data_IF_514261868902
#
_entry.id   IF_514261868902
#
_cell.length_a   1.000
_cell.length_b   1.000
_cell.length_c   1.000
_cell.angle_alpha   90.00
_cell.angle_beta   90.00
_cell.angle_gamma   90.00
#
_symmetry.space_group_name_H-M   'P 1'
#
loop_
_entity.id
_entity.type
_entity.pdbx_description
1 polymer ?
#
# COMPACT_ATOMS: atom_id res chain seq x y z
N UNK A 1 -42.18 81.41 31.03
CA UNK A 1 -41.53 80.22 31.69
C UNK A 1 -41.02 79.12 30.56
N UNK A 2 -39.61 79.43 30.38
CA UNK A 2 -38.27 79.18 31.00
C UNK A 2 -38.95 77.25 31.00
N UNK A 3 -37.45 76.73 30.19
CA UNK A 3 -36.09 76.68 29.77
C UNK A 3 -36.02 75.11 28.70
N UNK A 4 -35.18 75.84 28.12
CA UNK A 4 -34.02 75.05 27.35
C UNK A 4 -33.32 74.10 28.27
N UNK A 5 -32.88 72.89 27.85
CA UNK A 5 -31.61 72.40 28.98
C UNK A 5 -31.27 71.22 27.32
N UNK A 6 -29.94 71.67 27.30
CA UNK A 6 -29.05 70.96 26.08
C UNK A 6 -28.68 69.40 26.62
N UNK A 7 -28.70 68.34 26.06
CA UNK A 7 -28.06 67.69 25.32
C UNK A 7 -27.36 66.76 26.44
N UNK A 8 -27.08 65.00 26.02
CA UNK A 8 -26.11 64.64 26.11
C UNK A 8 -25.87 63.59 24.61
N UNK A 9 -25.08 64.15 23.52
CA UNK A 9 -24.86 63.37 22.37
C UNK A 9 -24.33 61.86 22.75
N UNK A 10 -25.47 61.32 22.08
CA UNK A 10 -24.81 59.52 21.66
C UNK A 10 -23.61 60.00 20.94
N UNK A 11 -22.35 59.52 21.48
CA UNK A 11 -21.29 59.23 20.44
C UNK A 11 -21.89 57.77 19.53
N UNK A 12 -22.09 57.88 18.75
CA UNK A 12 -21.93 56.55 17.98
C UNK A 12 -20.68 56.11 17.68
N UNK A 13 -20.28 55.80 18.28
CA UNK A 13 -19.42 55.06 18.27
C UNK A 13 -18.83 54.37 16.50
N UNK A 14 -17.95 54.60 15.60
CA UNK A 14 -17.92 54.23 14.13
C UNK A 14 -17.34 52.82 14.74
N UNK A 15 -18.14 51.71 14.99
CA UNK A 15 -17.95 50.34 14.70
C UNK A 15 -18.02 49.66 13.42
N UNK A 16 -17.01 50.19 12.52
CA UNK A 16 -16.53 49.50 11.31
C UNK A 16 -17.30 47.89 11.63
N UNK A 17 -18.27 47.59 11.75
CA UNK A 17 -18.64 46.39 11.13
C UNK A 17 -18.31 46.16 9.36
N UNK A 18 -16.81 45.65 9.13
CA UNK A 18 -16.78 44.70 8.11
C UNK A 18 -17.95 44.06 7.71
N UNK A 19 -18.87 44.33 6.70
CA UNK A 19 -19.07 43.32 6.39
C UNK A 19 -18.42 41.64 6.27
N UNK A 20 -19.34 40.86 6.86
CA UNK A 20 -18.75 39.67 6.49
C UNK A 20 -19.11 39.35 5.24
N UNK A 21 -18.57 38.57 4.37
CA UNK A 21 -19.28 38.04 3.48
C UNK A 21 -20.40 36.85 3.96
N UNK A 22 -21.44 37.17 3.53
CA UNK A 22 -22.43 35.51 3.57
C UNK A 22 -21.78 34.99 2.71
N UNK A 23 -21.31 33.76 2.86
CA UNK A 23 -21.57 32.75 1.78
C UNK A 23 -22.81 31.93 1.62
N UNK A 24 -23.82 32.16 0.74
CA UNK A 24 -25.03 31.52 0.10
C UNK A 24 -24.15 29.91 0.92
N UNK A 25 -25.41 29.12 1.31
CA UNK A 25 -25.07 27.87 1.81
C UNK A 25 -25.33 26.99 0.33
N UNK A 26 -26.55 27.62 -0.28
CA UNK A 26 -26.33 26.62 -1.67
C UNK A 26 -24.77 26.28 -2.52
N UNK A 27 -24.70 27.93 -2.53
CA UNK A 27 -23.16 28.20 -3.51
C UNK A 27 -21.91 27.10 -2.78
N UNK A 28 -21.83 27.03 -1.31
CA UNK A 28 -21.08 26.19 -0.13
C UNK A 28 -21.35 24.39 -0.93
N UNK A 29 -22.53 24.07 -1.00
CA UNK A 29 -23.26 22.63 -1.33
C UNK A 29 -22.97 22.71 -3.00
N UNK A 30 -22.98 23.42 -4.14
CA UNK A 30 -22.69 22.78 -5.16
C UNK A 30 -21.02 23.03 -5.41
N UNK A 31 -20.09 23.72 -4.85
CA UNK A 31 -18.64 23.80 -4.64
C UNK A 31 -18.24 22.24 -3.83
N UNK A 32 -18.92 21.77 -2.99
CA UNK A 32 -18.70 20.04 -2.18
C UNK A 32 -19.06 19.63 -3.15
N UNK A 33 -20.27 19.19 -3.93
CA UNK A 33 -20.48 18.32 -5.11
C UNK A 33 -19.99 18.43 -5.95
N UNK A 34 -18.90 19.45 -6.29
CA UNK A 34 -18.15 19.60 -7.96
C UNK A 34 -16.78 18.73 -7.52
N UNK A 35 -16.31 19.17 -5.90
CA UNK A 35 -15.11 18.80 -5.26
C UNK A 35 -14.79 17.12 -5.35
N UNK A 36 -16.59 16.72 -5.10
CA UNK A 36 -16.51 15.32 -4.93
C UNK A 36 -16.62 14.34 -6.03
N UNK A 37 -17.35 15.17 -6.82
CA UNK A 37 -17.49 14.54 -8.48
C UNK A 37 -15.91 14.55 -8.73
N UNK A 38 -15.10 15.42 -9.00
CA UNK A 38 -13.41 15.65 -8.93
C UNK A 38 -12.81 14.20 -8.38
N UNK A 39 -12.53 14.30 -7.11
CA UNK A 39 -11.99 13.53 -6.33
C UNK A 39 -12.65 11.63 -6.63
N UNK A 40 -13.95 12.09 -7.21
CA UNK A 40 -14.17 10.41 -7.68
C UNK A 40 -14.15 9.87 -9.25
N UNK A 41 -13.64 10.69 -9.90
CA UNK A 41 -13.06 10.99 -10.99
C UNK A 41 -11.94 10.27 -11.02
N UNK A 42 -10.64 11.25 -10.13
CA UNK A 42 -9.24 10.98 -9.84
C UNK A 42 -8.86 10.03 -9.54
N UNK A 43 -10.00 9.47 -8.84
CA UNK A 43 -9.35 8.13 -7.81
C UNK A 43 -9.42 7.11 -8.46
N UNK A 44 -10.01 7.19 -10.05
CA UNK A 44 -9.63 5.86 -10.92
C UNK A 44 -8.09 5.22 -11.03
N UNK A 45 -7.37 6.17 -11.11
CA UNK A 45 -6.15 6.01 -11.85
C UNK A 45 -5.30 5.21 -11.02
N UNK A 46 -5.20 6.27 -9.57
CA UNK A 46 -4.98 5.28 -8.38
C UNK A 46 -5.00 3.91 -8.12
N UNK A 47 -6.10 3.36 -8.26
CA UNK A 47 -7.03 2.51 -8.05
C UNK A 47 -6.29 1.32 -8.90
N UNK A 48 -6.13 2.08 -10.61
CA UNK A 48 -5.40 0.79 -11.23
C UNK A 48 -4.32 0.39 -11.58
N UNK A 49 -3.32 1.40 -10.51
CA UNK A 49 -2.19 0.99 -10.26
C UNK A 49 -1.84 -0.18 -9.49
N UNK A 50 -2.61 -0.77 -8.67
CA UNK A 50 -2.48 -1.87 -8.14
C UNK A 50 -2.73 -3.16 -8.78
N UNK A 51 -2.86 -3.05 -10.41
CA UNK A 51 -2.63 -3.79 -11.63
C UNK A 51 -0.56 -4.48 -11.67
N UNK A 52 0.21 -3.24 -11.68
CA UNK A 52 1.04 -3.11 -11.21
C UNK A 52 1.76 -4.58 -10.35
N UNK A 53 0.75 -4.57 -9.45
CA UNK A 53 1.42 -5.63 -8.74
C UNK A 53 0.70 -7.85 -9.35
N UNK A 54 0.03 -7.61 -10.11
CA UNK A 54 -0.56 -8.13 -10.82
C UNK A 54 0.62 -9.96 -11.12
N UNK A 55 1.18 -9.64 -10.87
CA UNK A 55 2.18 -10.70 -11.22
C UNK A 55 3.04 -11.55 -10.01
N UNK A 56 2.55 -10.59 -8.98
CA UNK A 56 3.37 -10.80 -7.84
C UNK A 56 1.95 -11.28 -6.89
N UNK A 57 0.57 -10.92 -7.43
CA UNK A 57 -0.56 -11.36 -6.50
C UNK A 57 -0.35 -13.22 -6.15
N UNK A 58 0.19 -14.03 -6.74
CA UNK A 58 0.30 -15.37 -6.31
C UNK A 58 0.72 -15.20 -4.55
N UNK A 59 1.62 -14.61 -4.47
CA UNK A 59 2.79 -14.31 -3.09
C UNK A 59 1.66 -14.09 -2.07
N UNK A 60 0.61 -13.47 -2.17
CA UNK A 60 0.10 -13.08 -0.79
C UNK A 60 -1.46 -13.35 -1.03
N UNK A 61 -2.22 -14.11 -2.38
CA UNK A 61 -3.41 -14.47 -2.29
C UNK A 61 -3.36 -16.11 -1.93
N UNK A 62 -2.10 -16.31 -1.22
CA UNK A 62 -2.28 -18.20 -0.42
C UNK A 62 -1.79 -18.80 -1.82
N UNK A 63 -2.04 -18.84 -2.86
CA UNK A 63 -1.95 -19.61 -3.58
C UNK A 63 -0.27 -20.39 -3.37
N UNK A 64 1.16 -19.34 -3.63
CA UNK A 64 2.10 -20.00 -3.62
C UNK A 64 2.46 -20.41 -2.28
N UNK A 65 1.77 -20.29 -1.28
CA UNK A 65 1.67 -20.81 0.24
C UNK A 65 0.81 -22.19 -0.11
N UNK A 66 0.06 -22.11 -0.83
CA UNK A 66 -0.63 -23.50 -0.91
C UNK A 66 0.36 -24.71 -1.83
N UNK A 67 0.83 -23.95 -3.43
CA UNK A 67 1.39 -24.39 -4.01
C UNK A 67 2.85 -25.49 -3.19
N UNK A 68 3.51 -24.54 -2.27
CA UNK A 68 4.48 -24.89 -1.61
C UNK A 68 4.15 -25.26 -0.37
N UNK A 69 3.40 -25.68 0.37
CA UNK A 69 3.28 -26.54 1.48
C UNK A 69 2.80 -28.18 0.62
N UNK A 70 2.02 -27.93 -0.40
CA UNK A 70 1.86 -28.95 -1.15
C UNK A 70 3.16 -29.61 -1.99
N UNK A 71 4.18 -29.04 -2.61
CA UNK A 71 5.88 -29.32 -3.06
C UNK A 71 5.91 -29.79 -1.75
N UNK A 72 6.33 -29.40 -0.97
CA UNK A 72 6.90 -29.84 0.32
C UNK A 72 6.56 -31.08 1.29
N UNK A 73 5.52 -31.34 1.13
CA UNK A 73 4.67 -32.43 1.52
C UNK A 73 5.31 -34.26 0.39
N UNK A 74 5.91 -33.53 -0.27
CA UNK A 74 6.23 -34.90 -1.67
C UNK A 74 7.73 -34.72 -1.40
N UNK A 75 8.52 -35.69 -1.96
CA UNK A 75 9.78 -35.70 -2.08
C UNK A 75 10.30 -35.56 -3.57
N UNK A 76 11.11 -34.86 -3.44
CA UNK A 76 11.52 -34.37 -5.18
C UNK A 76 12.85 -34.20 -4.78
N UNK A 77 13.72 -34.68 -6.16
CA UNK A 77 14.97 -34.39 -6.10
C UNK A 77 16.12 -33.12 -5.85
N UNK A 78 17.18 -32.79 -5.66
CA UNK A 78 18.03 -31.71 -5.13
C UNK A 78 17.36 -30.70 -6.28
N UNK A 79 17.36 -31.14 -7.61
CA UNK A 79 17.85 -30.18 -8.65
C UNK A 79 16.04 -29.54 -8.63
N UNK A 80 15.35 -30.55 -8.77
CA UNK A 80 13.61 -29.89 -8.43
C UNK A 80 13.47 -28.71 -7.59
N UNK A 81 13.83 -29.40 -6.37
CA UNK A 81 14.35 -27.92 -5.13
C UNK A 81 15.11 -27.08 -5.66
N UNK A 82 16.20 -26.73 -6.10
CA UNK A 82 16.98 -26.29 -6.34
C UNK A 82 16.45 -25.04 -7.43
N UNK A 83 15.65 -25.93 -8.69
CA UNK A 83 14.78 -24.32 -9.62
C UNK A 83 14.11 -24.08 -8.56
N UNK A 84 13.40 -24.68 -8.14
CA UNK A 84 11.74 -23.70 -7.29
C UNK A 84 12.73 -22.68 -6.39
N UNK A 85 13.94 -23.13 -5.77
CA UNK A 85 14.75 -22.12 -4.34
C UNK A 85 14.93 -20.99 -5.53
N UNK A 86 15.73 -21.00 -6.58
CA UNK A 86 15.97 -20.23 -7.54
C UNK A 86 14.97 -18.93 -8.30
N UNK A 87 13.85 -19.70 -8.24
CA UNK A 87 12.37 -19.10 -8.89
C UNK A 87 12.05 -17.77 -8.05
N UNK A 88 12.09 -18.27 -6.94
CA UNK A 88 11.44 -17.21 -5.77
C UNK A 88 12.73 -16.22 -5.56
N UNK A 89 14.21 -16.37 -5.42
CA UNK A 89 14.91 -15.94 -5.33
C UNK A 89 15.01 -14.94 -6.54
N UNK A 90 14.74 -14.98 -8.11
CA UNK A 90 14.49 -14.65 -8.77
C UNK A 90 13.22 -13.52 -8.88
N UNK A 91 12.29 -13.86 -8.03
CA UNK A 91 10.99 -13.17 -7.87
C UNK A 91 11.56 -12.10 -6.60
N UNK A 92 11.97 -12.03 -5.38
CA UNK A 92 12.70 -11.78 -4.81
C UNK A 92 13.73 -10.44 -4.89
N UNK A 93 14.07 -10.55 -5.77
CA UNK A 93 15.28 -9.70 -7.42
C UNK A 93 14.60 -9.04 -7.86
N UNK A 94 13.55 -8.96 -8.25
CA UNK A 94 12.55 -8.31 -9.19
C UNK A 94 11.55 -7.58 -8.54
N UNK A 95 11.32 -8.24 -7.14
CA UNK A 95 9.92 -7.28 -7.19
C UNK A 95 10.39 -5.62 -6.97
N UNK A 96 11.36 -5.42 -6.31
CA UNK A 96 11.83 -3.82 -5.73
C UNK A 96 12.15 -3.01 -6.85
N UNK A 97 12.60 -3.95 -7.65
CA UNK A 97 13.03 -3.40 -9.48
C UNK A 97 12.24 -2.93 -10.29
N UNK A 98 10.85 -3.97 -10.33
CA UNK A 98 10.11 -3.56 -10.87
C UNK A 98 8.76 -2.34 -10.83
N UNK A 99 8.95 -1.95 -9.60
CA UNK A 99 8.02 -1.18 -8.83
C UNK A 99 8.49 0.37 -8.44
N UNK A 100 7.80 1.66 -8.84
CA UNK A 100 8.56 2.75 -8.10
C UNK A 100 7.73 3.01 -6.89
N UNK A 101 8.68 3.40 -5.68
CA UNK A 101 7.80 2.93 -3.93
C UNK A 101 7.10 3.94 -3.98
N UNK A 102 7.00 4.94 -4.89
CA UNK A 102 6.29 5.94 -4.75
C UNK A 102 5.19 6.76 -6.23
N UNK A 103 4.19 6.79 -6.37
CA UNK A 103 3.79 7.15 -7.57
C UNK A 103 2.80 8.40 -7.52
N UNK A 104 3.31 9.58 -8.16
CA UNK A 104 2.28 10.35 -8.31
C UNK A 104 1.06 10.88 -9.36
N UNK A 105 -0.18 10.90 -9.03
CA UNK A 105 -1.01 10.69 -10.04
C UNK A 105 -2.69 11.74 -9.68
N UNK A 106 -2.19 12.51 -10.86
CA UNK A 106 -3.20 13.91 -10.35
C UNK A 106 -3.25 14.61 -9.19
N UNK A 107 -3.80 14.49 -8.44
CA UNK A 107 -4.38 15.14 -7.08
C UNK A 107 -3.51 14.06 -5.50
N UNK A 108 -3.36 12.92 -6.10
CA UNK A 108 -3.03 11.37 -5.13
C UNK A 108 -1.46 11.31 -5.58
N UNK A 109 -1.12 10.90 -4.20
CA UNK A 109 -0.03 10.06 -3.74
C UNK A 109 -0.22 8.77 -3.11
N UNK A 110 0.36 7.62 -3.93
CA UNK A 110 0.32 6.29 -3.67
C UNK A 110 1.71 6.19 -3.23
N UNK A 111 1.70 5.81 -1.96
CA UNK A 111 3.01 5.11 -1.52
C UNK A 111 2.28 3.20 -1.38
N UNK A 112 3.84 2.61 -2.12
CA UNK A 112 3.65 1.56 -1.96
C UNK A 112 4.50 0.44 -1.66
N UNK A 113 5.47 0.87 -0.66
CA UNK A 113 6.51 0.54 0.69
C UNK A 113 5.99 -0.81 0.93
N UNK A 114 5.08 -0.35 2.04
CA UNK A 114 4.75 -1.55 2.70
C UNK A 114 3.88 -3.14 1.68
N UNK A 115 3.64 -2.57 0.41
CA UNK A 115 2.91 -3.80 -0.40
C UNK A 115 4.24 -4.63 -1.02
N UNK A 116 5.10 -3.80 -0.74
CA UNK A 116 6.96 -4.22 -2.07
C UNK A 116 7.29 -5.25 -0.62
N UNK A 117 7.48 -4.13 0.33
CA UNK A 117 8.10 -5.30 1.78
C UNK A 117 7.31 -6.79 1.93
N UNK A 118 5.77 -6.40 2.11
CA UNK A 118 4.71 -7.65 2.07
C UNK A 118 5.32 -8.91 0.84
N UNK A 119 5.44 -8.20 0.05
CA UNK A 119 5.65 -9.38 -1.47
C UNK A 119 7.31 -9.84 -1.24
N UNK A 120 8.13 -9.19 -1.00
CA UNK A 120 9.10 -9.71 -0.81
C UNK A 120 9.63 -10.48 0.82
N UNK A 121 9.15 -10.15 1.46
CA UNK A 121 9.24 -11.14 2.68
C UNK A 121 8.45 -12.15 2.56
N UNK A 122 7.05 -12.44 1.51
CA UNK A 122 6.56 -13.63 1.44
C UNK A 122 6.86 -14.79 0.12
N UNK A 123 7.96 -13.80 -0.17
CA UNK A 123 9.13 -14.41 -1.50
C UNK A 123 10.31 -14.74 -0.81
N UNK A 124 10.49 -14.48 0.51
CA UNK A 124 11.95 -14.72 1.07
C UNK A 124 11.53 -15.75 1.98
N UNK A 125 10.05 -15.95 2.52
CA UNK A 125 9.90 -16.83 3.07
C UNK A 125 9.38 -18.31 2.88
N UNK A 126 8.82 -18.18 1.14
CA UNK A 126 8.71 -19.41 0.91
C UNK A 126 10.03 -20.25 0.25
N UNK A 127 11.05 -19.38 -0.24
CA UNK A 127 12.47 -19.58 -0.89
C UNK A 127 13.39 -20.38 0.82
N UNK A 128 13.31 -19.41 1.73
CA UNK A 128 13.51 -20.24 2.91
C UNK A 128 13.57 -21.39 3.49
N UNK A 129 11.67 -22.04 3.33
CA UNK A 129 11.18 -22.99 3.45
C UNK A 129 11.72 -24.20 2.71
N UNK A 130 12.29 -23.67 0.87
CA UNK A 130 12.45 -24.46 0.22
C UNK A 130 13.91 -24.65 0.69
N UNK A 131 14.30 -24.02 1.46
CA UNK A 131 15.91 -23.97 1.27
C UNK A 131 16.29 -24.93 2.43
N UNK A 132 15.17 -24.80 3.71
CA UNK A 132 15.36 -25.53 4.44
C UNK A 132 15.36 -26.99 4.58
N UNK A 133 13.81 -27.62 3.74
CA UNK A 133 13.99 -28.39 2.88
C UNK A 133 14.99 -29.18 2.43
N UNK A 134 15.90 -28.64 1.42
CA UNK A 134 16.79 -29.21 1.20
C UNK A 134 18.26 -29.29 1.53
N UNK A 135 18.44 -28.51 2.69
CA UNK A 135 19.69 -28.64 3.89
C UNK A 135 19.36 -29.98 4.89
N UNK A 136 17.96 -30.19 4.96
CA UNK A 136 17.31 -31.14 5.75
C UNK A 136 17.76 -32.48 4.98
N UNK A 137 17.38 -32.64 3.61
CA UNK A 137 17.57 -33.95 3.08
C UNK A 137 19.03 -34.22 2.90
N UNK A 138 19.72 -33.34 2.34
CA UNK A 138 21.49 -33.59 2.36
C UNK A 138 21.69 -33.72 3.51
N UNK A 139 21.37 -33.18 4.62
CA UNK A 139 21.87 -34.06 6.21
C UNK A 139 21.78 -35.68 6.19
N UNK A 140 20.34 -35.70 6.02
CA UNK A 140 19.99 -37.32 6.14
C UNK A 140 20.62 -37.73 5.33
N UNK A 141 20.86 -37.90 4.24
CA UNK A 141 21.80 -38.78 3.16
C UNK A 141 23.58 -38.34 3.29
N UNK A 142 24.13 -37.37 4.02
CA UNK A 142 25.22 -37.66 4.76
C UNK A 142 25.23 -38.72 5.95
N UNK A 143 24.80 -38.62 6.66
CA UNK A 143 24.54 -39.56 7.69
C UNK A 143 24.78 -40.55 7.83
N UNK A 144 23.68 -41.11 6.45
CA UNK A 144 23.84 -42.59 5.80
C UNK A 144 24.41 -43.19 5.80
N UNK A 145 25.32 -41.81 4.98
CA UNK A 145 26.75 -42.60 4.19
C UNK A 145 28.00 -42.60 5.08
N UNK A 146 28.07 -41.76 6.32
CA UNK A 146 28.88 -42.03 7.44
C UNK A 146 27.75 -43.48 8.10
N UNK A 147 27.34 -44.03 8.07
CA UNK A 147 26.90 -45.06 9.32
C UNK A 147 27.30 -46.41 8.67
N UNK A 148 27.57 -46.13 7.64
CA UNK A 148 27.75 -47.67 6.26
C UNK A 148 29.38 -48.13 6.06
N UNK A 149 30.36 -47.36 6.94
CA UNK A 149 31.59 -47.38 7.29
C UNK A 149 32.47 -47.93 8.72
#
# INVERSE_FOLDING_TARGET
>A
MVQMKATPTMKISKLKMTPYPIFPEELALQYKAQIRYMLDEQRIGPELRVQDFDEFLPLINGKDEEFINEFLSQKHTFDELANEILKYKAIVDKIPLANEHYVRIEMYDMNRNDLIKALEASAQNFKDMLLQKCIKDLQVLCKRQGDDE
#
